data_IF_514671033972
#
_entry.id   IF_514671033972
#
_cell.length_a   1.000
_cell.length_b   1.000
_cell.length_c   1.000
_cell.angle_alpha   90.00
_cell.angle_beta   90.00
_cell.angle_gamma   90.00
#
_symmetry.space_group_name_H-M   'P 1'
#
loop_
_entity.id
_entity.type
_entity.pdbx_description
1 polymer ?
#
# COMPACT_ATOMS: atom_id res chain seq x y z
N UNK A 1 19.95 -62.65 -25.63
CA UNK A 1 18.25 -63.47 -25.65
C UNK A 1 17.31 -62.71 -26.50
N UNK A 2 17.04 -63.81 -27.03
CA UNK A 2 16.18 -63.34 -28.16
C UNK A 2 14.75 -63.41 -27.25
N UNK A 3 13.53 -63.01 -27.47
CA UNK A 3 12.22 -63.60 -28.52
C UNK A 3 11.32 -62.24 -28.80
N UNK A 4 10.98 -61.51 -30.06
CA UNK A 4 9.98 -62.76 -31.44
C UNK A 4 8.86 -63.04 -30.59
N UNK A 5 7.68 -62.34 -31.20
CA UNK A 5 6.52 -62.46 -31.83
C UNK A 5 5.83 -61.54 -32.14
N UNK A 6 5.37 -60.50 -33.17
CA UNK A 6 4.88 -60.68 -34.35
C UNK A 6 3.51 -61.51 -34.32
N UNK A 7 2.73 -61.12 -34.91
CA UNK A 7 1.64 -61.53 -35.23
C UNK A 7 0.84 -60.23 -36.03
N UNK A 8 0.83 -59.50 -37.19
CA UNK A 8 -0.15 -58.62 -37.75
C UNK A 8 -1.25 -59.73 -38.76
N UNK A 9 -1.96 -58.95 -39.05
CA UNK A 9 -2.90 -59.32 -40.35
C UNK A 9 -4.09 -58.16 -40.37
N UNK A 10 -4.76 -57.89 -41.29
CA UNK A 10 -4.36 -57.07 -42.27
C UNK A 10 -5.52 -56.43 -42.95
N UNK A 11 -5.46 -55.21 -43.96
CA UNK A 11 -6.55 -54.80 -45.32
C UNK A 11 -7.39 -54.67 -44.57
N UNK A 12 -8.42 -53.18 -45.29
CA UNK A 12 -8.45 -52.94 -46.57
C UNK A 12 -9.10 -51.60 -46.61
N UNK A 13 -8.17 -50.32 -47.43
CA UNK A 13 -8.89 -49.76 -48.23
C UNK A 13 -10.69 -48.45 -48.04
N UNK A 14 -10.82 -48.05 -48.41
CA UNK A 14 -10.23 -46.66 -49.11
C UNK A 14 -11.04 -45.62 -49.15
N UNK A 15 -10.11 -44.66 -49.53
CA UNK A 15 -10.42 -43.14 -50.12
C UNK A 15 -11.66 -42.09 -50.07
N UNK A 16 -11.52 -40.95 -49.83
CA UNK A 16 -12.04 -39.92 -49.62
C UNK A 16 -13.65 -39.59 -49.08
N UNK A 17 -13.15 -38.50 -48.55
CA UNK A 17 -13.75 -37.18 -49.69
C UNK A 17 -14.52 -36.36 -47.75
N UNK A 18 -14.30 -35.39 -48.42
CA UNK A 18 -14.92 -34.37 -47.17
C UNK A 18 -16.56 -33.88 -47.86
N UNK A 19 -17.45 -33.84 -46.64
CA UNK A 19 -18.62 -33.01 -47.25
C UNK A 19 -18.96 -32.18 -45.86
N UNK A 20 -18.88 -31.01 -45.60
CA UNK A 20 -19.78 -30.38 -45.18
C UNK A 20 -21.56 -30.41 -44.71
N UNK A 21 -21.89 -30.56 -43.23
CA UNK A 21 -23.05 -30.50 -43.33
C UNK A 21 -23.64 -30.05 -41.98
N UNK A 22 -23.76 -28.38 -41.25
CA UNK A 22 -25.24 -28.30 -40.20
C UNK A 22 -25.73 -29.19 -39.42
N UNK A 23 -25.57 -29.06 -37.84
CA UNK A 23 -26.16 -28.61 -37.12
C UNK A 23 -26.98 -29.48 -36.60
N UNK A 24 -27.55 -30.14 -35.67
CA UNK A 24 -28.27 -30.60 -35.01
C UNK A 24 -28.28 -30.50 -33.31
N UNK A 25 -27.93 -29.53 -32.30
CA UNK A 25 -28.01 -29.71 -31.38
C UNK A 25 -28.75 -30.61 -30.38
N UNK A 26 -28.08 -32.40 -30.04
CA UNK A 26 -29.28 -33.10 -28.76
C UNK A 26 -28.33 -33.26 -27.69
N UNK A 27 -28.75 -32.52 -26.75
CA UNK A 27 -27.95 -33.00 -25.39
C UNK A 27 -26.21 -33.27 -24.81
N UNK A 28 -25.77 -31.99 -24.56
CA UNK A 28 -24.71 -32.50 -23.18
C UNK A 28 -25.22 -31.33 -22.27
N UNK A 29 -25.00 -31.81 -21.02
CA UNK A 29 -24.68 -31.50 -19.62
C UNK A 29 -24.17 -30.14 -19.78
N UNK A 30 -24.67 -29.11 -19.60
CA UNK A 30 -23.86 -27.50 -19.22
C UNK A 30 -23.80 -27.33 -17.54
N UNK A 31 -22.30 -27.91 -16.99
CA UNK A 31 -21.83 -27.49 -16.05
C UNK A 31 -21.70 -26.17 -15.83
N UNK A 32 -22.64 -25.32 -15.38
CA UNK A 32 -22.74 -24.16 -15.03
C UNK A 32 -21.30 -23.46 -13.68
N UNK A 33 -20.41 -24.17 -14.19
CA UNK A 33 -19.28 -23.46 -13.00
C UNK A 33 -18.80 -22.49 -13.62
N UNK A 34 -19.83 -20.99 -13.39
CA UNK A 34 -19.76 -19.62 -14.04
C UNK A 34 -18.41 -19.23 -12.65
N UNK A 35 -17.22 -19.75 -12.94
CA UNK A 35 -15.99 -19.44 -12.30
C UNK A 35 -16.20 -17.72 -11.70
N UNK A 36 -16.18 -17.48 -10.15
CA UNK A 36 -16.30 -16.38 -9.95
C UNK A 36 -15.06 -15.61 -10.81
N UNK A 37 -16.15 -14.30 -11.43
CA UNK A 37 -15.44 -13.09 -11.66
C UNK A 37 -14.16 -12.59 -11.05
N UNK A 38 -13.02 -12.48 -10.70
CA UNK A 38 -12.37 -12.17 -9.87
C UNK A 38 -12.76 -11.31 -9.53
N UNK A 39 -12.92 -10.66 -7.97
CA UNK A 39 -13.36 -9.46 -7.43
C UNK A 39 -12.25 -8.28 -8.41
N UNK A 40 -12.67 -7.30 -8.33
CA UNK A 40 -11.82 -6.00 -8.90
C UNK A 40 -11.06 -6.23 -7.09
N UNK A 41 -9.70 -5.95 -7.67
CA UNK A 41 -8.61 -6.18 -6.52
C UNK A 41 -9.07 -4.91 -5.22
N UNK A 42 -9.20 -5.30 -3.99
CA UNK A 42 -9.42 -4.46 -3.29
C UNK A 42 -8.57 -3.14 -3.33
N UNK A 43 -9.58 -1.91 -3.75
CA UNK A 43 -8.61 -0.84 -3.76
C UNK A 43 -7.60 -0.36 -2.85
N UNK A 44 -6.50 -0.65 -4.00
CA UNK A 44 -4.91 -0.54 -3.05
C UNK A 44 -4.77 0.81 -2.47
N UNK A 45 -4.54 1.06 -1.64
CA UNK A 45 -4.40 1.93 -0.68
C UNK A 45 -3.29 2.43 -0.14
N UNK A 46 -2.10 2.84 -0.95
CA UNK A 46 -0.54 3.60 -0.43
C UNK A 46 -0.80 4.57 0.25
N UNK A 47 -0.66 4.56 1.66
CA UNK A 47 -0.18 5.18 2.71
C UNK A 47 0.42 6.06 2.86
N UNK A 48 1.81 5.85 2.65
CA UNK A 48 3.32 6.34 2.39
C UNK A 48 3.92 5.56 1.51
N UNK A 49 4.61 6.36 0.30
CA UNK A 49 4.62 7.48 0.46
C UNK A 49 3.33 8.66 -0.35
N UNK A 50 3.48 10.03 -0.21
CA UNK A 50 2.49 10.35 -0.87
C UNK A 50 2.43 10.88 -2.27
N UNK A 51 1.60 11.18 -2.70
CA UNK A 51 1.82 11.12 -4.61
C UNK A 51 2.38 13.12 -4.60
N UNK A 52 2.52 12.68 -5.55
CA UNK A 52 3.10 14.52 -5.55
C UNK A 52 3.76 14.97 -4.67
N UNK A 53 4.49 14.65 -3.94
CA UNK A 53 5.01 15.28 -2.81
C UNK A 53 6.79 15.25 -3.15
N UNK A 54 7.11 15.89 -2.07
CA UNK A 54 8.78 15.90 -1.94
C UNK A 54 9.32 15.62 -0.50
N UNK A 55 10.08 14.71 -0.43
CA UNK A 55 10.74 13.96 0.77
C UNK A 55 12.21 14.04 0.82
N UNK A 56 12.12 14.33 2.43
CA UNK A 56 13.81 14.75 2.60
C UNK A 56 14.26 13.37 2.25
N UNK A 57 15.69 13.10 1.67
CA UNK A 57 16.26 11.87 2.12
C UNK A 57 16.12 11.30 4.00
N UNK A 58 16.03 10.17 3.97
CA UNK A 58 15.70 9.13 5.23
C UNK A 58 15.84 8.19 5.02
N UNK A 59 15.50 7.04 6.01
CA UNK A 59 14.78 6.02 5.81
C UNK A 59 13.30 5.87 5.18
N UNK A 60 13.26 5.54 3.98
CA UNK A 60 12.13 5.53 3.36
C UNK A 60 10.95 3.51 3.46
N UNK A 61 9.86 3.76 3.99
CA UNK A 61 8.94 2.49 4.24
C UNK A 61 7.95 2.96 2.73
N UNK A 62 7.56 2.14 2.49
CA UNK A 62 6.27 2.00 1.51
C UNK A 62 5.36 1.22 2.06
N UNK A 63 4.16 1.44 2.73
CA UNK A 63 3.33 1.61 3.19
C UNK A 63 1.63 0.97 2.65
N UNK A 64 1.34 0.21 2.70
CA UNK A 64 0.14 -0.30 1.77
C UNK A 64 -0.91 -0.99 2.58
N UNK A 65 -2.30 -0.67 2.49
CA UNK A 65 -3.34 -1.32 2.67
C UNK A 65 -3.88 -1.70 1.39
N UNK A 66 -4.05 -3.42 1.42
CA UNK A 66 -4.35 -4.03 0.07
C UNK A 66 -3.38 -5.11 -0.54
N UNK A 67 -3.30 -5.63 -1.24
CA UNK A 67 -2.68 -6.95 -1.96
C UNK A 67 -1.82 -6.32 -3.26
N UNK A 68 -0.75 -6.76 -3.53
CA UNK A 68 0.00 -6.30 -4.91
C UNK A 68 1.23 -6.51 -4.74
N UNK A 69 2.34 -6.67 -5.86
CA UNK A 69 3.78 -6.53 -5.86
C UNK A 69 3.98 -5.22 -5.90
N UNK A 70 5.15 -4.88 -5.39
CA UNK A 70 6.15 -3.44 -5.03
C UNK A 70 6.99 -3.68 -6.04
N UNK A 71 6.76 -2.21 -7.17
CA UNK A 71 7.76 -1.79 -7.56
C UNK A 71 8.50 -0.86 -7.48
N UNK A 72 9.23 -0.21 -7.22
CA UNK A 72 10.13 1.24 -6.95
C UNK A 72 10.73 0.82 -8.65
N UNK A 73 10.58 2.00 -8.99
CA UNK A 73 11.42 2.52 -10.78
C UNK A 73 11.37 1.39 -10.97
N UNK A 74 10.51 0.33 -11.10
CA UNK A 74 10.40 -0.70 -12.11
C UNK A 74 11.05 -2.07 -11.19
N UNK A 75 11.81 -1.84 -10.39
CA UNK A 75 12.48 -2.93 -9.72
C UNK A 75 11.91 -3.74 -8.25
N UNK A 76 11.27 -4.58 -8.51
CA UNK A 76 10.46 -5.07 -7.91
C UNK A 76 10.80 -5.30 -6.63
N UNK A 77 10.29 -5.09 -5.37
CA UNK A 77 10.93 -4.73 -3.85
C UNK A 77 9.82 -6.06 -2.99
N UNK A 78 10.91 -6.69 -2.32
CA UNK A 78 10.17 -7.90 -1.05
C UNK A 78 9.26 -7.13 0.09
N UNK A 79 8.25 -7.79 0.33
CA UNK A 79 7.71 -6.86 1.35
C UNK A 79 8.35 -7.54 2.81
N UNK A 80 8.27 -6.68 3.67
CA UNK A 80 8.67 -7.12 5.24
C UNK A 80 7.61 -8.09 5.77
N UNK A 81 7.82 -8.86 6.88
CA UNK A 81 6.77 -9.92 7.44
C UNK A 81 5.88 -9.28 8.18
N UNK A 82 4.82 -8.56 7.42
CA UNK A 82 3.62 -7.48 7.91
C UNK A 82 2.41 -8.95 7.67
N UNK A 83 1.45 -8.93 8.91
CA UNK A 83 0.57 -9.66 8.36
C UNK A 83 -1.05 -8.84 8.11
N UNK A 84 -1.68 -9.70 6.95
CA UNK A 84 -2.55 -8.71 6.12
C UNK A 84 -3.99 -8.18 7.08
N UNK A 85 -4.17 -7.00 6.36
CA UNK A 85 -4.05 -6.37 5.06
C UNK A 85 -2.90 -5.35 4.93
N UNK A 86 -2.09 -5.52 5.81
CA UNK A 86 -1.00 -4.21 6.05
C UNK A 86 -0.32 -5.14 4.84
N UNK A 87 0.95 -4.24 4.14
CA UNK A 87 2.05 -4.32 3.61
C UNK A 87 2.85 -3.04 4.02
N UNK A 88 4.06 -3.84 4.58
CA UNK A 88 5.34 -2.69 4.33
C UNK A 88 6.84 -3.57 3.58
N UNK A 89 7.49 -1.93 2.95
CA UNK A 89 8.47 -2.16 2.66
C UNK A 89 9.85 -0.84 2.92
N UNK A 90 11.20 -1.74 3.36
CA UNK A 90 11.86 -0.91 3.25
C UNK A 90 12.57 -0.93 2.31
N UNK A 91 13.25 1.00 1.73
CA UNK A 91 13.61 1.02 0.49
C UNK A 91 14.10 1.79 0.44
N UNK A 92 15.04 1.62 -0.55
CA UNK A 92 16.97 2.48 -0.40
C UNK A 92 16.55 3.67 -1.55
N UNK A 93 16.06 4.96 -1.38
CA UNK A 93 16.22 6.32 -2.15
C UNK A 93 16.72 7.08 -2.06
N UNK A 94 17.64 7.50 -3.19
CA UNK A 94 18.23 8.57 -3.55
C UNK A 94 18.08 9.50 -3.87
N UNK A 95 18.52 10.90 -3.66
CA UNK A 95 17.52 12.00 -4.24
C UNK A 95 17.50 12.32 -5.87
N UNK A 96 16.36 12.60 -6.12
CA UNK A 96 15.98 11.82 -7.14
C UNK A 96 14.06 12.14 -7.74
N UNK A 97 13.55 11.66 -8.58
CA UNK A 97 12.10 11.06 -9.03
C UNK A 97 12.11 9.84 -8.81
N UNK A 98 10.99 9.38 -8.22
CA UNK A 98 10.58 8.07 -8.24
C UNK A 98 9.34 7.94 -8.34
N UNK A 99 9.13 6.15 -8.75
CA UNK A 99 7.68 5.85 -8.72
C UNK A 99 7.48 4.53 -7.77
N UNK A 100 6.17 5.10 -7.81
CA UNK A 100 5.92 3.17 -6.51
C UNK A 100 4.88 2.82 -7.81
N UNK A 101 4.47 1.36 -7.60
CA UNK A 101 3.64 0.67 -8.45
C UNK A 101 3.27 -0.47 -7.50
N UNK A 102 2.02 -0.48 -7.22
CA UNK A 102 1.35 -1.50 -6.67
C UNK A 102 0.39 -1.87 -7.28
N UNK A 103 0.50 -3.73 -7.87
CA UNK A 103 -0.91 -3.38 -8.86
C UNK A 103 -0.93 -2.80 -10.16
N UNK A 104 -2.13 -1.93 -9.60
CA UNK A 104 -2.45 -1.05 -10.85
C UNK A 104 -2.15 0.15 -10.45
N UNK A 105 -1.94 0.35 -9.39
CA UNK A 105 -1.97 2.00 -8.34
C UNK A 105 -0.64 2.38 -8.74
N UNK A 106 -0.09 3.55 -9.25
CA UNK A 106 1.12 4.28 -9.47
C UNK A 106 0.86 5.07 -9.02
N UNK A 107 2.02 5.89 -8.21
CA UNK A 107 2.10 7.20 -7.66
C UNK A 107 3.67 7.46 -7.63
N UNK A 108 3.93 8.81 -7.99
CA UNK A 108 5.32 9.55 -8.78
C UNK A 108 5.63 10.90 -7.13
N UNK A 109 6.82 11.02 -6.87
CA UNK A 109 6.88 11.52 -5.91
C UNK A 109 8.94 12.11 -5.99
N UNK A 110 9.16 12.68 -5.29
CA UNK A 110 10.40 13.32 -5.45
C UNK A 110 11.56 13.05 -4.26
N UNK A 111 12.70 12.55 -4.09
CA UNK A 111 13.14 12.71 -3.00
C UNK A 111 14.44 14.09 -3.22
N UNK A 112 14.42 14.63 -2.23
CA UNK A 112 15.68 15.87 -2.41
C UNK A 112 16.38 15.82 -1.21
N UNK A 113 18.06 16.39 -0.83
CA UNK A 113 18.82 16.10 -0.13
C UNK A 113 18.48 17.54 1.02
N UNK A 114 17.83 18.03 1.01
CA UNK A 114 17.58 19.51 1.61
C UNK A 114 16.25 20.13 1.44
N UNK A 115 15.93 20.90 2.31
CA UNK A 115 14.85 21.81 1.59
C UNK A 115 15.35 23.18 0.49
N UNK A 116 16.67 22.73 0.37
CA UNK A 116 16.80 24.10 -0.47
C UNK A 116 17.19 23.58 -1.92
N UNK A 117 18.05 22.15 -1.80
CA UNK A 117 18.32 21.32 -2.77
C UNK A 117 17.44 20.43 -3.39
N UNK A 118 16.35 21.30 -3.79
CA UNK A 118 14.99 20.44 -4.41
C UNK A 118 15.00 20.64 -5.82
N UNK A 119 15.11 19.18 -6.57
CA UNK A 119 15.11 19.54 -8.11
C UNK A 119 13.70 18.27 -8.73
N UNK A 120 12.19 18.28 -7.56
CA UNK A 120 11.06 18.09 -8.10
C UNK A 120 10.25 18.95 -8.34
N UNK A 121 9.14 18.43 -9.23
CA UNK A 121 8.49 19.35 -9.94
C UNK A 121 8.05 20.32 -9.49
N UNK A 122 7.73 21.78 -10.32
CA UNK A 122 7.50 22.94 -9.56
C UNK A 122 6.58 23.54 -8.55
N UNK A 123 5.34 22.22 -8.84
CA UNK A 123 4.00 22.11 -7.91
C UNK A 123 3.73 21.72 -6.85
N UNK A 124 4.90 20.53 -6.45
CA UNK A 124 4.78 19.24 -5.52
C UNK A 124 5.66 20.29 -4.07
N UNK A 125 4.74 19.86 -2.53
CA UNK A 125 5.35 20.18 -1.89
C UNK A 125 6.24 19.78 -1.31
N UNK A 126 6.62 20.43 -0.18
CA UNK A 126 7.62 19.90 0.51
C UNK A 126 6.69 19.07 1.39
N UNK A 127 7.00 17.73 1.84
CA UNK A 127 6.41 16.78 2.53
C UNK A 127 7.28 16.35 4.09
N UNK A 128 6.78 17.21 4.93
CA UNK A 128 7.39 16.53 6.28
C UNK A 128 7.53 15.42 7.08
N UNK A 129 8.02 14.54 7.50
CA UNK A 129 8.29 13.62 8.21
C UNK A 129 7.63 13.77 9.89
N UNK A 130 7.08 13.40 10.40
CA UNK A 130 7.42 13.26 12.05
C UNK A 130 8.86 12.53 12.55
N UNK A 131 9.76 13.49 12.82
CA UNK A 131 11.21 12.87 12.38
C UNK A 131 11.26 12.28 14.45
N UNK A 132 11.08 11.12 14.31
CA UNK A 132 10.89 10.35 15.32
C UNK A 132 12.54 9.63 15.41
N UNK A 133 13.03 10.09 16.71
CA UNK A 133 14.61 10.10 16.72
C UNK A 133 14.74 8.31 16.83
N UNK A 134 15.60 7.90 16.30
CA UNK A 134 16.23 6.49 16.32
C UNK A 134 15.09 5.45 15.63
N UNK A 135 14.93 5.12 13.88
CA UNK A 135 14.16 4.09 13.64
C UNK A 135 12.80 3.59 13.38
N UNK A 136 11.99 4.68 13.33
CA UNK A 136 10.50 4.68 12.78
C UNK A 136 9.67 3.34 13.68
N UNK A 137 9.70 2.95 14.39
CA UNK A 137 9.40 1.74 14.73
C UNK A 137 7.92 2.15 15.33
N UNK A 138 7.00 0.98 14.50
CA UNK A 138 5.37 1.46 13.86
C UNK A 138 4.78 1.19 15.76
N UNK A 139 5.35 0.59 16.58
CA UNK A 139 4.85 0.66 18.21
C UNK A 139 5.41 1.72 19.09
N UNK A 140 5.71 2.40 18.29
CA UNK A 140 6.15 3.82 19.47
C UNK A 140 4.84 4.31 19.39
N UNK A 141 4.02 4.26 18.39
CA UNK A 141 2.81 4.90 17.81
C UNK A 141 1.21 4.15 18.12
N UNK A 142 1.20 2.81 17.47
CA UNK A 142 0.29 1.98 17.00
C UNK A 142 0.55 0.63 18.18
N UNK A 143 -0.16 0.12 18.65
CA UNK A 143 -0.48 -1.22 19.38
C UNK A 143 0.18 -2.34 18.46
N UNK A 144 1.31 -3.04 18.36
CA UNK A 144 1.34 -4.14 17.60
C UNK A 144 1.64 -5.41 18.35
N UNK A 145 0.85 -6.85 17.36
CA UNK A 145 0.91 -7.88 18.13
C UNK A 145 1.66 -8.97 17.24
N UNK A 146 2.77 -9.87 17.45
CA UNK A 146 3.38 -11.09 16.82
C UNK A 146 2.89 -12.08 16.89
N UNK A 147 2.54 -12.55 15.57
CA UNK A 147 1.69 -14.22 15.14
C UNK A 147 3.48 -14.73 15.32
N UNK A 148 2.73 -16.18 16.12
CA UNK A 148 4.27 -17.28 16.46
C UNK A 148 4.76 -17.26 15.22
N UNK A 149 4.13 -17.05 13.74
CA UNK A 149 5.28 -17.38 12.60
C UNK A 149 5.73 -15.91 12.42
N UNK A 150 6.14 -14.77 13.38
CA UNK A 150 6.80 -13.98 12.93
C UNK A 150 6.18 -12.63 12.58
N UNK A 151 4.89 -13.07 11.46
CA UNK A 151 4.37 -12.20 11.38
C UNK A 151 4.06 -10.79 12.29
N UNK A 152 3.91 -9.54 12.13
CA UNK A 152 3.46 -8.37 12.81
C UNK A 152 2.73 -7.50 12.17
N UNK A 153 1.54 -7.72 13.09
CA UNK A 153 -0.08 -6.81 13.19
C UNK A 153 0.31 -5.73 13.50
N UNK A 154 0.16 -4.35 12.72
CA UNK A 154 -0.09 -3.12 13.25
C UNK A 154 -1.80 -3.01 13.33
N UNK A 155 -2.11 -2.57 14.64
CA UNK A 155 -3.34 -2.48 14.82
C UNK A 155 -3.61 -0.96 15.44
N UNK A 156 -4.62 -0.23 16.01
CA UNK A 156 -5.10 0.89 16.48
C UNK A 156 -4.05 1.60 17.01
N UNK A 157 -3.70 3.26 17.23
CA UNK A 157 -2.82 4.09 17.64
C UNK A 157 -3.58 3.32 19.45
N UNK A 158 -2.03 3.71 20.26
CA UNK A 158 -2.05 3.67 21.28
C UNK A 158 -2.96 4.86 22.37
N UNK A 159 -3.36 5.91 21.72
CA UNK A 159 -4.22 7.12 21.81
C UNK A 159 -3.59 8.18 22.11
N UNK A 160 -3.53 8.86 22.99
CA UNK A 160 -2.98 10.45 23.28
C UNK A 160 -1.93 9.83 24.15
N UNK A 161 -1.82 8.57 24.99
CA UNK A 161 -0.35 7.93 25.43
C UNK A 161 0.90 8.01 24.42
N UNK A 162 0.63 7.63 23.25
CA UNK A 162 1.77 7.51 22.62
C UNK A 162 2.46 8.95 22.23
N UNK A 163 1.43 10.13 22.09
CA UNK A 163 1.92 11.77 21.92
C UNK A 163 2.89 11.94 23.02
N UNK A 164 1.80 11.78 24.00
CA UNK A 164 2.61 12.48 25.33
C UNK A 164 3.52 11.53 26.01
N UNK A 165 4.27 10.52 25.42
CA UNK A 165 5.53 9.90 25.83
C UNK A 165 6.81 10.95 24.87
N UNK A 166 6.25 11.65 24.43
CA UNK A 166 7.51 12.76 24.05
C UNK A 166 7.22 14.37 23.73
N UNK A 167 5.58 14.11 23.86
CA UNK A 167 5.16 15.96 23.58
C UNK A 167 4.96 16.09 25.01
N UNK A 168 5.22 16.93 25.88
CA UNK A 168 4.45 17.58 27.20
C UNK A 168 2.93 17.84 27.02
N UNK A 169 2.35 17.66 28.32
CA UNK A 169 0.81 18.22 28.22
C UNK A 169 0.59 19.15 28.06
N UNK A 170 1.55 20.11 28.84
CA UNK A 170 1.90 21.81 28.85
C UNK A 170 2.26 22.12 27.58
N UNK A 171 2.82 21.73 27.06
CA UNK A 171 3.11 22.50 25.60
C UNK A 171 2.54 22.39 24.86
N UNK A 172 0.90 21.23 25.53
CA UNK A 172 0.01 20.94 24.47
C UNK A 172 -0.96 22.23 24.13
N UNK A 173 -1.43 22.30 25.55
CA UNK A 173 -2.51 23.22 26.22
C UNK A 173 -2.07 24.68 25.93
N UNK A 174 -0.43 24.79 25.71
CA UNK A 174 -0.33 26.07 25.12
C UNK A 174 -0.01 26.50 23.81
N UNK A 175 -0.33 25.55 23.09
CA UNK A 175 -0.39 25.78 21.55
C UNK A 175 -1.56 25.33 21.02
N UNK A 176 -2.24 24.56 21.62
CA UNK A 176 -3.75 24.40 20.84
C UNK A 176 -5.14 25.23 21.21
N UNK A 177 -5.41 25.35 20.68
CA UNK A 177 -7.44 25.83 20.94
C UNK A 177 -8.00 25.19 21.56
N UNK A 178 -8.26 23.77 21.54
CA UNK A 178 -8.89 23.16 22.27
C UNK A 178 -8.13 22.28 23.60
N UNK A 179 -8.46 22.08 25.01
CA UNK A 179 -7.93 21.50 26.10
C UNK A 179 -8.46 19.84 25.55
N UNK A 180 -7.40 19.75 26.60
CA UNK A 180 -7.46 17.93 26.46
C UNK A 180 -7.81 17.55 28.31
N UNK A 181 -8.76 16.78 28.32
CA UNK A 181 -9.95 16.66 27.42
C UNK A 181 -10.82 17.91 27.04
N UNK A 182 -11.58 17.77 26.00
CA UNK A 182 -12.11 16.15 25.28
C UNK A 182 -11.08 15.82 24.26
N UNK A 183 -10.92 16.51 23.71
CA UNK A 183 -9.94 16.19 22.28
C UNK A 183 -8.39 14.91 22.66
N UNK A 184 -9.23 14.02 22.74
CA UNK A 184 -8.61 12.75 22.94
C UNK A 184 -7.79 11.88 21.84
N UNK A 185 -8.27 12.62 20.18
CA UNK A 185 -7.75 11.84 18.98
C UNK A 185 -6.98 13.00 18.63
N UNK A 186 -5.75 12.93 18.79
CA UNK A 186 -4.62 13.90 17.79
C UNK A 186 -4.88 13.72 16.31
N UNK A 187 -5.05 12.61 16.02
CA UNK A 187 -5.47 11.82 14.41
C UNK A 187 -6.20 12.87 13.88
N UNK A 188 -7.13 13.52 14.71
CA UNK A 188 -8.49 14.44 14.19
C UNK A 188 -7.93 15.57 13.12
N UNK A 189 -6.99 16.79 13.74
CA UNK A 189 -6.60 17.19 13.03
C UNK A 189 -4.71 17.18 12.32
N UNK A 190 -4.20 15.92 12.81
CA UNK A 190 -2.71 16.07 12.58
C UNK A 190 -2.79 14.84 11.50
N UNK A 191 -1.84 14.43 10.88
CA UNK A 191 -1.75 13.60 10.23
C UNK A 191 -0.08 12.86 10.51
N UNK A 192 -0.41 11.46 11.17
CA UNK A 192 0.78 11.46 12.10
C UNK A 192 2.51 10.70 11.65
N UNK A 193 2.03 10.42 10.01
CA UNK A 193 2.84 9.81 9.80
C UNK A 193 3.71 11.07 8.76
N UNK A 194 3.16 11.77 8.33
CA UNK A 194 3.61 13.37 8.12
C UNK A 194 2.30 14.38 6.81
N UNK A 195 3.03 15.46 6.88
CA UNK A 195 2.34 16.47 6.12
C UNK A 195 2.97 17.81 5.32
N UNK A 196 2.47 18.10 4.14
CA UNK A 196 2.83 19.29 3.51
C UNK A 196 2.81 20.41 4.70
N UNK A 197 1.71 20.45 5.32
CA UNK A 197 1.77 21.27 6.49
C UNK A 197 2.21 21.51 7.64
N UNK A 198 2.98 22.79 7.77
CA UNK A 198 2.79 23.72 9.28
C UNK A 198 2.46 22.36 10.53
N UNK A 199 3.38 21.93 11.58
CA UNK A 199 2.71 21.16 12.65
C UNK A 199 1.77 19.45 12.28
N UNK A 200 1.87 19.31 10.81
CA UNK A 200 2.01 18.16 10.44
C UNK A 200 -0.04 18.14 10.03
N UNK A 201 -0.65 19.11 9.92
CA UNK A 201 -2.10 19.67 9.72
C UNK A 201 -2.47 18.63 9.03
N UNK A 202 -3.48 17.87 8.57
CA UNK A 202 -4.51 17.14 7.47
C UNK A 202 -5.00 18.26 6.26
N UNK A 203 -5.36 19.52 7.12
CA UNK A 203 -5.83 20.81 5.99
C UNK A 203 -5.38 22.05 6.65
N UNK A 204 -5.48 23.18 6.17
CA UNK A 204 -5.28 24.17 6.92
C UNK A 204 -6.54 24.39 8.05
N UNK A 205 -6.02 25.36 9.07
CA UNK A 205 -6.69 25.55 10.50
C UNK A 205 -7.87 25.92 10.13
N UNK A 206 -8.34 26.98 8.88
CA UNK A 206 -9.63 27.05 8.87
C UNK A 206 -10.74 26.21 8.55
N UNK A 207 -10.32 25.37 7.62
CA UNK A 207 -11.15 24.04 7.20
C UNK A 207 -11.21 22.99 8.18
N UNK A 208 -10.16 22.39 8.91
CA UNK A 208 -10.12 21.68 10.11
C UNK A 208 -11.45 22.07 11.45
N UNK A 209 -11.30 23.57 11.37
CA UNK A 209 -12.19 23.88 12.44
C UNK A 209 -13.42 23.84 11.92
N UNK A 210 -13.73 24.33 10.10
CA UNK A 210 -15.16 23.79 10.11
C UNK A 210 -15.73 22.74 9.51
N UNK A 211 -14.85 21.39 10.03
CA UNK A 211 -15.55 19.96 9.86
C UNK A 211 -16.04 19.71 11.41
N UNK A 212 -16.31 20.46 12.18
CA UNK A 212 -17.33 20.02 13.54
C UNK A 212 -17.71 21.75 14.07
N UNK A 213 -17.15 22.88 13.66
CA UNK A 213 -17.80 24.18 13.99
C UNK A 213 -18.31 24.66 12.16
N UNK A 214 -19.61 24.32 12.09
CA UNK A 214 -20.28 25.57 11.40
C UNK A 214 -20.08 27.22 11.61
N UNK A 215 -19.95 27.99 10.92
CA UNK A 215 -18.89 29.22 10.75
C UNK A 215 -20.27 30.22 10.65
#
# INVERSE_FOLDING_TARGET
MKWRAEWGLRWVGAIAAAAIASASCVGVLWCDERLPSPSPPADVKIIFPPPNAVLLVGTFYVIVKGEGELFVDGQRQPWEPFAPPLRVAKVGLYPGLHEIRVGRRTISFSVALNEEEFEGPRNWPLYRLHTISAHQQCEACHVVSRSAGGLASIEGLKGPSACFACHRRTDFEARHSHPFPPLEHCQNCHALHGSPRKSLLKAEPKTLCAECHDT
#
